data_IF_357216908304
#
_entry.id   IF_357216908304
#
_cell.length_a   1.000
_cell.length_b   1.000
_cell.length_c   1.000
_cell.angle_alpha   90.00
_cell.angle_beta   90.00
_cell.angle_gamma   90.00
#
_symmetry.space_group_name_H-M   'P 1'
#
loop_
_entity.id
_entity.type
_entity.pdbx_description
1 polymer ?
#
# COMPACT_ATOMS: atom_id res chain seq x y z
N UNK A 1 48.76 21.69 -6.32
CA UNK A 1 47.78 19.87 -6.10
C UNK A 1 46.62 20.29 -5.26
N UNK A 2 46.67 21.35 -4.75
CA UNK A 2 45.22 21.40 -3.51
C UNK A 2 43.87 22.14 -3.88
N UNK A 3 43.63 22.00 -5.24
CA UNK A 3 42.88 22.71 -5.78
C UNK A 3 41.69 21.97 -6.11
N UNK A 4 41.95 20.49 -6.36
CA UNK A 4 41.96 19.53 -7.15
C UNK A 4 40.82 19.08 -6.30
N UNK A 5 40.80 18.50 -5.11
CA UNK A 5 40.25 17.84 -3.79
C UNK A 5 38.75 18.12 -3.61
N UNK A 6 38.88 20.10 -3.53
CA UNK A 6 38.01 21.04 -2.80
C UNK A 6 36.72 21.27 -4.21
N UNK A 7 37.04 21.35 -5.32
CA UNK A 7 36.61 20.84 -6.53
C UNK A 7 35.12 19.50 -6.86
N UNK A 8 36.11 18.20 -6.67
CA UNK A 8 35.94 17.39 -6.27
C UNK A 8 34.38 16.91 -5.63
N UNK A 9 35.35 16.92 -4.14
CA UNK A 9 34.25 17.15 -2.94
C UNK A 9 32.93 17.87 -3.01
N UNK A 10 32.98 19.13 -3.85
CA UNK A 10 31.91 19.75 -4.22
C UNK A 10 30.84 19.36 -5.63
N UNK A 11 32.03 18.57 -6.25
CA UNK A 11 30.82 17.88 -7.48
C UNK A 11 30.34 16.62 -7.10
N UNK A 12 30.58 15.95 -6.19
CA UNK A 12 29.99 14.95 -5.01
C UNK A 12 29.13 15.09 -4.58
N UNK A 13 29.49 16.09 -3.69
CA UNK A 13 27.77 17.01 -3.25
C UNK A 13 26.89 17.79 -3.57
N UNK A 14 27.35 17.75 -5.04
CA UNK A 14 26.45 18.27 -5.70
C UNK A 14 25.61 17.43 -6.31
N UNK A 15 26.56 16.18 -6.82
CA UNK A 15 25.85 14.98 -7.25
C UNK A 15 24.53 14.02 -6.54
N UNK A 16 25.16 14.29 -5.55
CA UNK A 16 24.32 13.72 -4.04
C UNK A 16 23.06 14.64 -3.61
N UNK A 17 22.89 16.11 -4.17
CA UNK A 17 21.59 16.96 -3.85
C UNK A 17 20.71 16.75 -4.97
N UNK A 18 20.85 15.87 -6.38
CA UNK A 18 19.98 15.46 -7.47
C UNK A 18 19.35 14.33 -6.90
N UNK A 19 18.86 14.16 -5.47
CA UNK A 19 17.71 13.55 -5.02
C UNK A 19 16.73 14.39 -5.24
N UNK A 20 16.37 14.39 -7.24
CA UNK A 20 15.10 14.72 -7.51
C UNK A 20 14.21 14.34 -6.52
N UNK A 21 13.23 15.06 -5.86
CA UNK A 21 11.74 14.68 -5.04
C UNK A 21 11.00 14.41 -5.96
N UNK A 22 10.77 13.67 -6.95
CA UNK A 22 9.94 13.07 -7.69
C UNK A 22 8.92 13.01 -6.57
N UNK A 23 7.90 13.66 -6.70
CA UNK A 23 6.63 12.97 -6.34
C UNK A 23 6.31 11.42 -6.10
N UNK A 24 7.16 10.90 -5.04
CA UNK A 24 7.35 9.17 -4.77
C UNK A 24 5.72 8.57 -4.91
N UNK A 25 5.53 8.20 -6.22
CA UNK A 25 3.97 7.49 -6.66
C UNK A 25 3.65 6.17 -6.23
N UNK A 26 2.71 6.50 -5.43
CA UNK A 26 2.17 4.58 -4.99
C UNK A 26 1.63 4.12 -6.55
N UNK A 27 1.62 2.92 -6.87
CA UNK A 27 1.36 2.59 -8.19
C UNK A 27 0.13 1.61 -7.18
N UNK A 28 -0.99 1.04 -8.22
CA UNK A 28 -2.00 -0.04 -7.70
C UNK A 28 -2.72 -0.70 -9.16
N UNK A 29 -3.00 -1.54 -8.36
CA UNK A 29 -4.15 -2.73 -9.27
C UNK A 29 -5.18 -2.93 -8.67
N UNK A 30 -6.58 -2.42 -10.27
CA UNK A 30 -7.69 -2.86 -9.50
C UNK A 30 -8.49 -3.93 -10.47
N UNK A 31 -8.37 -5.46 -10.08
CA UNK A 31 -8.52 -6.50 -10.52
C UNK A 31 -9.77 -7.31 -10.10
N UNK A 32 -9.97 -8.45 -10.84
CA UNK A 32 -11.02 -9.53 -10.24
C UNK A 32 -10.36 -10.56 -9.75
N UNK A 33 -10.58 -11.49 -9.46
CA UNK A 33 -9.66 -12.56 -8.23
C UNK A 33 -8.80 -13.32 -9.37
N UNK A 34 -8.09 -13.64 -9.19
CA UNK A 34 -7.37 -15.18 -9.46
C UNK A 34 -8.44 -16.58 -8.92
N UNK A 35 -7.79 -17.53 -10.00
CA UNK A 35 -8.92 -18.62 -9.58
C UNK A 35 -7.96 -19.87 -9.97
N UNK A 36 -7.95 -20.88 -9.39
CA UNK A 36 -8.00 -22.34 -10.11
C UNK A 36 -8.98 -22.93 -10.20
N UNK A 37 -9.05 -23.09 -11.35
CA UNK A 37 -9.63 -23.78 -12.75
C UNK A 37 -8.77 -25.15 -13.19
N UNK A 38 -9.13 -26.33 -12.46
CA UNK A 38 -9.48 -27.78 -13.49
C UNK A 38 -7.28 -27.69 -12.75
N UNK A 39 -7.00 -27.11 -11.62
CA UNK A 39 -5.75 -27.13 -11.31
C UNK A 39 -4.94 -26.51 -11.88
N UNK A 40 -5.39 -25.42 -13.43
CA UNK A 40 -4.71 -24.27 -13.52
C UNK A 40 -5.00 -22.78 -12.89
N UNK A 41 -4.28 -22.45 -12.12
CA UNK A 41 -4.16 -20.77 -12.36
C UNK A 41 -4.78 -20.25 -13.19
N UNK A 42 -5.29 -19.57 -13.14
CA UNK A 42 -6.21 -18.61 -14.17
C UNK A 42 -5.82 -17.16 -13.18
N UNK A 43 -5.00 -16.21 -14.01
CA UNK A 43 -5.14 -14.62 -13.00
C UNK A 43 -6.01 -14.18 -13.24
N UNK A 44 -6.42 -13.11 -12.69
CA UNK A 44 -7.31 -12.17 -12.01
C UNK A 44 -7.42 -11.25 -13.17
N UNK A 45 -8.48 -10.42 -13.72
CA UNK A 45 -8.29 -9.50 -15.04
C UNK A 45 -8.22 -7.85 -14.50
N UNK A 46 -7.46 -7.00 -15.22
CA UNK A 46 -7.82 -5.49 -14.67
C UNK A 46 -9.07 -5.24 -15.01
N UNK A 47 -9.65 -4.31 -14.19
CA UNK A 47 -11.09 -3.42 -13.85
C UNK A 47 -10.88 -2.11 -14.30
N UNK A 48 -10.35 -1.89 -15.74
CA UNK A 48 -10.80 -0.47 -15.82
C UNK A 48 -12.21 0.20 -15.33
N UNK A 49 -12.35 1.40 -15.35
CA UNK A 49 -13.76 2.09 -15.16
C UNK A 49 -13.61 1.90 -13.40
N UNK A 50 -12.91 1.31 -12.47
CA UNK A 50 -13.11 1.65 -11.38
C UNK A 50 -12.28 2.96 -11.08
N UNK A 51 -12.90 3.56 -9.63
CA UNK A 51 -13.05 4.83 -8.65
C UNK A 51 -12.23 4.81 -7.97
N UNK A 52 -10.72 4.84 -7.62
CA UNK A 52 -10.38 4.49 -6.28
C UNK A 52 -10.48 6.39 -5.73
N UNK A 53 -10.87 6.24 -3.82
CA UNK A 53 -10.96 7.57 -3.14
C UNK A 53 -9.76 6.62 -2.10
N UNK A 54 -9.15 7.96 -2.32
CA UNK A 54 -7.72 8.27 -1.44
C UNK A 54 -8.02 9.37 -0.69
N UNK A 55 -8.69 8.89 0.96
CA UNK A 55 -8.56 10.22 1.54
C UNK A 55 -7.84 11.49 1.60
N UNK A 56 -8.60 12.76 1.81
CA UNK A 56 -8.00 14.03 1.29
C UNK A 56 -7.40 14.57 -0.21
N UNK A 57 -7.92 13.37 -1.13
CA UNK A 57 -7.61 13.28 -2.57
C UNK A 57 -8.26 13.44 -3.56
N UNK A 58 -8.59 14.18 -4.58
CA UNK A 58 -9.33 13.56 -5.58
C UNK A 58 -8.87 12.13 -6.58
N UNK A 59 -10.33 12.00 -6.58
CA UNK A 59 -11.08 10.47 -6.92
C UNK A 59 -9.64 9.97 -8.63
N UNK A 60 -9.58 8.65 -7.80
CA UNK A 60 -8.59 8.18 -9.45
C UNK A 60 -9.44 7.27 -9.79
N UNK A 61 -9.62 7.64 -11.59
CA UNK A 61 -10.22 6.70 -12.13
C UNK A 61 -9.42 5.70 -13.06
N UNK A 62 -9.67 4.48 -12.84
CA UNK A 62 -8.78 3.32 -13.57
C UNK A 62 -8.84 3.49 -14.95
N UNK A 63 -8.07 3.96 -15.66
CA UNK A 63 -8.14 4.15 -16.73
C UNK A 63 -7.65 2.80 -18.07
N UNK A 64 -7.17 2.39 -17.40
CA UNK A 64 -5.87 1.34 -18.22
C UNK A 64 -6.95 -0.25 -18.00
N UNK A 65 -6.50 -0.81 -19.14
CA UNK A 65 -7.22 -1.81 -19.26
C UNK A 65 -6.71 -3.41 -18.43
N UNK A 66 -5.43 -3.33 -18.16
CA UNK A 66 -5.00 -3.70 -16.49
C UNK A 66 -5.03 -3.33 -15.31
N UNK A 67 -5.80 -2.49 -15.26
CA UNK A 67 -6.37 -1.99 -14.05
C UNK A 67 -5.53 -1.14 -13.04
N UNK A 68 -4.63 -0.96 -13.80
CA UNK A 68 -3.38 -0.21 -13.13
C UNK A 68 -3.77 1.61 -12.93
N UNK A 69 -4.13 1.73 -11.65
CA UNK A 69 -3.51 3.14 -11.49
C UNK A 69 -2.34 3.47 -10.52
N UNK A 70 -2.33 4.69 -10.53
CA UNK A 70 -1.01 5.37 -9.62
C UNK A 70 -1.63 6.82 -9.12
N UNK A 71 -0.78 7.35 -8.10
CA UNK A 71 -1.10 8.96 -7.38
C UNK A 71 0.24 9.19 -7.08
N UNK A 72 0.39 10.48 -6.82
CA UNK A 72 1.65 11.30 -6.41
C UNK A 72 1.41 11.22 -4.75
N UNK A 73 2.34 10.74 -3.92
CA UNK A 73 2.32 10.18 -2.71
C UNK A 73 3.47 11.01 -1.43
N UNK A 74 3.12 11.96 -1.28
CA UNK A 74 4.42 13.10 -0.52
C UNK A 74 4.09 12.65 1.19
N UNK A 75 2.90 12.04 1.58
CA UNK A 75 3.21 11.29 2.84
C UNK A 75 3.47 9.67 2.82
N UNK A 76 3.94 9.10 3.56
CA UNK A 76 4.20 7.79 3.92
C UNK A 76 3.02 7.00 4.10
N UNK A 77 1.99 7.25 4.66
CA UNK A 77 0.63 6.53 4.93
C UNK A 77 -0.55 6.80 4.15
N UNK A 78 -1.63 6.38 3.91
CA UNK A 78 -2.77 6.49 3.30
C UNK A 78 -3.77 5.64 3.94
N UNK A 79 -4.77 6.35 3.41
CA UNK A 79 -6.07 5.02 3.70
C UNK A 79 -7.01 5.50 2.52
N UNK A 80 -7.20 3.98 2.01
CA UNK A 80 -8.25 4.36 0.71
C UNK A 80 -9.40 4.42 2.06
N UNK A 81 -10.72 5.21 1.27
CA UNK A 81 -12.08 6.14 1.51
C UNK A 81 -12.92 4.78 0.90
N UNK A 82 -12.65 5.03 0.08
CA UNK A 82 -13.40 3.51 -0.97
C UNK A 82 -13.00 3.05 -2.51
N UNK A 83 -13.91 2.10 -2.94
CA UNK A 83 -13.16 1.89 -4.46
C UNK A 83 -14.69 1.55 -4.95
N UNK A 84 -14.81 1.96 -5.66
CA UNK A 84 -16.38 1.77 -6.82
C UNK A 84 -16.14 1.27 -7.66
N UNK A 85 -16.87 0.23 -8.98
CA UNK A 85 -17.32 -0.19 -10.03
C UNK A 85 -18.45 -0.58 -9.62
N UNK A 86 -18.97 -0.44 -11.08
CA UNK A 86 -20.63 -0.82 -11.65
C UNK A 86 -20.78 -2.07 -11.62
N UNK A 87 -21.48 -2.97 -10.68
CA UNK A 87 -21.65 -4.02 -10.34
C UNK A 87 -20.77 -4.86 -9.93
N UNK A 88 -19.78 -4.57 -9.17
CA UNK A 88 -18.80 -5.05 -8.20
C UNK A 88 -18.82 -4.92 -6.89
N UNK A 89 -18.48 -5.32 -6.23
CA UNK A 89 -18.02 -4.78 -4.83
C UNK A 89 -16.48 -5.51 -4.52
N UNK A 90 -15.83 -4.89 -3.44
CA UNK A 90 -14.46 -5.65 -2.51
C UNK A 90 -14.90 -7.13 -2.07
N UNK A 91 -13.82 -7.72 -2.31
CA UNK A 91 -13.98 -9.08 -2.41
C UNK A 91 -13.31 -8.94 -0.68
N UNK A 92 -12.60 -8.19 -0.40
CA UNK A 92 -11.85 -8.13 1.04
C UNK A 92 -12.24 -6.13 1.89
N UNK A 93 -13.41 -6.81 2.63
CA UNK A 93 -13.76 -5.40 3.01
C UNK A 93 -12.91 -4.96 3.90
N UNK A 94 -11.90 -5.41 4.67
CA UNK A 94 -10.81 -4.44 5.11
C UNK A 94 -9.99 -4.28 4.48
N UNK A 95 -9.99 -4.01 3.52
CA UNK A 95 -9.03 -2.97 2.03
C UNK A 95 -9.53 -1.37 2.27
N UNK A 96 -10.69 -1.26 3.23
CA UNK A 96 -10.43 0.32 3.23
C UNK A 96 -10.63 0.67 4.29
N UNK A 97 -10.10 -0.66 5.47
CA UNK A 97 -10.12 -0.21 6.63
C UNK A 97 -8.62 -0.34 7.11
N UNK A 98 -7.33 -0.44 6.14
CA UNK A 98 -6.27 -0.75 6.54
C UNK A 98 -5.40 0.59 6.13
N UNK A 99 -4.29 0.77 7.29
CA UNK A 99 -3.44 1.78 7.01
C UNK A 99 -2.55 1.19 6.10
N UNK A 100 -2.45 1.90 4.98
CA UNK A 100 -1.13 1.78 4.02
C UNK A 100 0.25 2.22 4.11
N UNK A 101 1.11 1.82 3.72
CA UNK A 101 2.21 2.65 3.86
C UNK A 101 3.51 2.89 2.17
N UNK A 102 3.72 3.78 2.00
CA UNK A 102 4.23 4.08 0.75
C UNK A 102 5.43 3.15 0.64
N UNK A 103 4.88 2.46 -0.25
CA UNK A 103 6.06 1.46 -0.93
C UNK A 103 6.20 1.51 -2.22
N UNK A 104 7.11 0.78 -3.06
CA UNK A 104 7.72 0.65 -4.47
C UNK A 104 6.64 -0.84 -5.06
N UNK A 105 6.55 -1.22 -3.51
CA UNK A 105 5.14 -2.65 -4.44
C UNK A 105 4.11 -1.86 -4.65
N UNK A 106 3.15 -2.69 -5.96
CA UNK A 106 2.12 -2.00 -5.64
C UNK A 106 0.66 -2.63 -4.57
N UNK A 107 -0.27 -1.66 -4.84
CA UNK A 107 -1.41 -2.55 -3.93
C UNK A 107 -2.56 -3.29 -4.89
N UNK A 108 -2.94 -4.17 -4.25
CA UNK A 108 -3.43 -5.00 -4.92
C UNK A 108 -5.12 -5.07 -4.37
N UNK A 109 -6.17 -4.04 -5.18
CA UNK A 109 -7.49 -4.39 -4.47
C UNK A 109 -8.41 -4.88 -5.98
N UNK A 110 -9.35 -6.11 -5.03
CA UNK A 110 -9.70 -7.14 -5.45
C UNK A 110 -11.25 -6.60 -5.53
N UNK A 111 -11.62 -6.74 -7.06
CA UNK A 111 -13.13 -6.34 -6.65
C UNK A 111 -14.02 -7.75 -7.55
N UNK A 112 -14.99 -7.83 -7.24
CA UNK A 112 -16.05 -9.18 -7.99
C UNK A 112 -17.21 -8.64 -8.01
N UNK A 113 -18.19 -9.15 -8.94
CA UNK A 113 -19.46 -9.04 -9.22
C UNK A 113 -20.36 -9.93 -7.94
N UNK A 114 -21.12 -9.93 -7.32
CA UNK A 114 -22.08 -10.49 -6.17
C UNK A 114 -22.19 -11.78 -6.85
N UNK A 115 -22.65 -11.99 -8.10
CA UNK A 115 -23.41 -13.44 -8.65
C UNK A 115 -21.86 -14.60 -7.92
N UNK A 116 -20.90 -13.50 -8.77
CA UNK A 116 -19.82 -14.65 -9.04
C UNK A 116 -19.50 -14.99 -7.79
N UNK A 117 -19.22 -14.08 -6.44
CA UNK A 117 -18.84 -14.32 -5.04
C UNK A 117 -20.02 -15.28 -4.80
N UNK A 118 -21.07 -15.68 -4.97
CA UNK A 118 -22.16 -16.23 -4.28
C UNK A 118 -22.38 -17.56 -5.75
N UNK A 119 -21.80 -17.45 -6.16
CA UNK A 119 -21.45 -18.70 -7.12
C UNK A 119 -20.00 -19.38 -6.73
N UNK A 120 -19.10 -18.89 -6.66
CA UNK A 120 -17.79 -19.37 -5.93
C UNK A 120 -17.78 -20.23 -4.70
N UNK A 121 -18.95 -19.27 -3.96
CA UNK A 121 -19.21 -19.92 -2.39
C UNK A 121 -19.90 -21.18 -2.88
N UNK A 122 -21.19 -21.22 -3.39
CA UNK A 122 -21.60 -22.41 -3.24
C UNK A 122 -21.04 -23.72 -4.42
N UNK A 123 -20.11 -22.96 -5.18
CA UNK A 123 -19.37 -24.39 -5.77
C UNK A 123 -18.49 -25.24 -4.65
N UNK A 124 -17.60 -23.97 -4.11
CA UNK A 124 -16.99 -24.42 -2.83
C UNK A 124 -17.36 -25.58 -1.42
N UNK A 125 -18.75 -25.06 -1.16
CA UNK A 125 -19.72 -25.95 -0.12
C UNK A 125 -19.95 -26.81 -0.78
N UNK A 126 -20.91 -27.25 -2.18
CA UNK A 126 -20.68 -28.58 -2.75
C UNK A 126 -19.58 -29.36 -3.18
N UNK A 127 -18.27 -28.87 -3.20
CA UNK A 127 -17.15 -29.67 -3.68
C UNK A 127 -17.05 -29.88 -1.88
N UNK A 128 -17.02 -29.11 -1.02
CA UNK A 128 -16.37 -29.68 0.32
C UNK A 128 -17.55 -30.71 0.85
N UNK A 129 -19.22 -30.37 0.74
CA UNK A 129 -19.97 -31.33 1.27
C UNK A 129 -19.76 -32.84 0.40
N UNK A 130 -19.48 -32.83 -0.49
CA UNK A 130 -19.81 -34.04 -1.63
C UNK A 130 -18.35 -34.80 -1.20
N UNK A 131 -17.14 -34.32 -0.66
CA UNK A 131 -16.37 -35.07 -0.35
C UNK A 131 -16.32 -35.62 1.19
N UNK A 132 -16.72 -34.64 1.93
CA UNK A 132 -17.33 -35.26 3.34
C UNK A 132 -17.97 -36.51 3.12
N UNK A 133 -19.30 -36.02 2.73
CA UNK A 133 -20.61 -36.95 2.36
C UNK A 133 -19.71 -38.84 2.02
N UNK A 134 -18.46 -38.73 0.69
CA UNK A 134 -18.25 -39.59 0.62
C UNK A 134 -16.81 -40.38 1.78
N UNK A 135 -16.52 -39.50 2.49
CA UNK A 135 -15.65 -39.86 3.52
C UNK A 135 -16.64 -40.72 4.70
N UNK A 136 -17.63 -39.99 5.27
CA UNK A 136 -18.53 -40.72 5.72
C UNK A 136 -19.16 -42.27 5.45
N UNK A 137 -19.57 -41.99 4.36
CA UNK A 137 -20.16 -43.29 3.17
C UNK A 137 -18.38 -44.68 3.32
N UNK A 138 -17.67 -43.99 3.50
CA UNK A 138 -16.25 -44.90 3.27
C UNK A 138 -16.09 -45.13 4.69
N UNK A 139 -16.36 -43.99 6.28
CA UNK A 139 -15.89 -44.69 7.05
C UNK A 139 -17.61 -45.87 7.93
N UNK A 140 -18.56 -45.27 7.40
CA UNK A 140 -19.88 -46.24 7.04
C UNK A 140 -19.65 -47.76 6.84
N UNK A 141 -19.33 -47.88 5.54
CA UNK A 141 -18.74 -49.11 4.95
C UNK A 141 -17.55 -49.63 5.67
N UNK A 142 -16.67 -49.16 6.29
CA UNK A 142 -15.51 -49.82 7.26
C UNK A 142 -15.93 -50.24 8.75
N UNK A 143 -17.25 -49.28 9.37
CA UNK A 143 -17.76 -49.88 10.99
C UNK A 143 -18.69 -51.38 10.37
N UNK A 144 -19.42 -51.17 9.19
CA UNK A 144 -20.35 -51.79 8.97
C UNK A 144 -19.34 -53.48 8.22
N UNK A 145 -17.96 -53.29 7.79
CA UNK A 145 -17.21 -54.74 7.56
C UNK A 145 -16.39 -55.13 9.12
N UNK A 146 -16.44 -54.04 9.86
CA UNK A 146 -15.57 -54.30 11.22
C UNK A 146 -16.82 -55.36 12.12
N UNK A 147 -18.40 -55.08 11.91
CA UNK A 147 -19.07 -55.55 12.77
C UNK A 147 -19.22 -57.01 11.74
N UNK A 148 -19.90 -57.24 10.77
CA UNK A 148 -19.78 -58.65 9.96
C UNK A 148 -18.44 -59.67 9.98
N UNK A 149 -16.98 -58.82 9.97
CA UNK A 149 -15.71 -59.80 10.97
C UNK A 149 -16.00 -60.00 12.43
N UNK A 150 -17.09 -60.09 12.92
CA UNK A 150 -17.05 -60.39 14.56
C UNK A 150 -16.14 -58.98 15.23
N UNK A 151 -15.15 -58.19 14.35
CA UNK A 151 -13.96 -57.47 14.88
C UNK A 151 -14.65 -56.37 16.26
N UNK A 152 -16.19 -55.95 15.90
CA UNK A 152 -16.54 -55.16 17.10
C UNK A 152 -18.30 -56.18 17.35
N UNK A 153 -18.70 -55.43 18.07
CA UNK A 153 -20.14 -55.80 18.74
C UNK A 153 -20.86 -54.65 18.25
N UNK A 154 -21.98 -55.28 18.18
CA UNK A 154 -23.69 -54.31 17.57
C UNK A 154 -23.70 -53.35 18.50
N UNK A 155 -23.37 -52.97 19.68
CA UNK A 155 -23.42 -51.93 20.56
C UNK A 155 -22.29 -50.65 20.40
N UNK A 156 -20.53 -51.66 20.09
CA UNK A 156 -19.71 -50.69 19.56
C UNK A 156 -20.00 -50.14 18.28
N UNK A 157 -20.49 -50.73 17.83
CA UNK A 157 -20.95 -49.98 16.02
C UNK A 157 -21.72 -49.38 16.40
N UNK A 158 -22.78 -48.98 17.02
CA UNK A 158 -24.13 -48.47 16.68
C UNK A 158 -23.51 -47.05 17.56
N UNK A 159 -22.56 -47.15 18.97
CA UNK A 159 -22.04 -45.85 19.82
C UNK A 159 -21.21 -45.30 18.41
N UNK A 160 -20.48 -45.97 17.39
CA UNK A 160 -19.77 -45.33 16.99
C UNK A 160 -20.02 -44.59 15.27
N UNK A 161 -21.20 -45.01 15.35
CA UNK A 161 -22.52 -44.70 14.22
C UNK A 161 -22.97 -43.06 14.74
N UNK A 162 -23.70 -43.46 15.74
CA UNK A 162 -24.21 -42.63 16.43
C UNK A 162 -22.95 -41.16 16.87
N UNK A 163 -21.60 -41.44 17.45
CA UNK A 163 -20.71 -40.80 17.08
C UNK A 163 -20.29 -39.77 15.94
N UNK A 164 -20.37 -40.68 14.86
CA UNK A 164 -20.37 -40.18 13.45
C UNK A 164 -21.11 -39.29 12.70
N UNK A 165 -22.25 -39.44 12.95
CA UNK A 165 -23.19 -38.58 12.90
C UNK A 165 -23.46 -37.02 13.42
N UNK A 166 -22.88 -36.80 14.50
CA UNK A 166 -22.95 -36.24 15.97
C UNK A 166 -22.08 -34.78 15.63
N UNK A 167 -20.57 -35.63 15.18
CA UNK A 167 -19.78 -35.02 14.21
C UNK A 167 -19.98 -34.62 12.74
N UNK A 168 -20.78 -34.64 12.26
CA UNK A 168 -21.39 -34.54 11.16
C UNK A 168 -22.27 -33.48 10.93
N UNK A 169 -23.35 -33.21 12.51
CA UNK A 169 -23.86 -31.82 12.49
C UNK A 169 -23.28 -30.83 12.59
N UNK A 170 -22.05 -30.88 13.70
CA UNK A 170 -21.05 -29.91 13.74
C UNK A 170 -19.89 -29.28 12.84
N UNK A 171 -20.19 -30.44 11.40
CA UNK A 171 -19.82 -29.81 10.67
C UNK A 171 -20.05 -28.49 9.78
N UNK A 172 -21.37 -28.63 9.56
CA UNK A 172 -22.11 -27.82 8.96
C UNK A 172 -21.96 -26.58 8.72
N UNK A 173 -21.73 -26.02 10.40
CA UNK A 173 -21.18 -24.82 10.39
C UNK A 173 -19.98 -24.44 9.76
N UNK A 174 -18.89 -25.44 10.40
CA UNK A 174 -17.42 -25.08 9.64
C UNK A 174 -17.31 -25.01 8.01
N UNK A 175 -18.41 -25.81 7.30
CA UNK A 175 -18.30 -25.81 5.78
C UNK A 175 -18.75 -24.71 4.90
N UNK A 176 -19.80 -23.81 6.17
CA UNK A 176 -20.38 -22.55 5.60
C UNK A 176 -18.88 -21.23 5.39
N UNK A 177 -17.90 -21.69 6.98
CA UNK A 177 -17.01 -20.58 7.05
C UNK A 177 -15.79 -20.62 5.78
N UNK A 178 -15.52 -21.97 5.47
CA UNK A 178 -14.65 -22.32 4.65
C UNK A 178 -15.27 -21.82 3.49
N UNK A 179 -16.63 -21.93 2.67
CA UNK A 179 -16.81 -22.14 1.01
C UNK A 179 -16.59 -20.50 1.43
N UNK A 180 -17.26 -19.70 2.28
CA UNK A 180 -16.76 -18.14 2.40
C UNK A 180 -15.33 -17.77 2.50
N UNK A 181 -14.48 -17.92 3.09
CA UNK A 181 -13.22 -18.46 3.29
C UNK A 181 -12.65 -18.18 1.87
N UNK A 182 -12.56 -19.40 0.80
CA UNK A 182 -12.12 -19.66 -0.37
C UNK A 182 -12.72 -18.79 -1.04
N UNK A 183 -14.18 -18.55 -1.31
CA UNK A 183 -14.62 -17.99 -2.10
C UNK A 183 -14.04 -16.16 -2.39
N UNK A 184 -13.35 -16.05 -1.01
CA UNK A 184 -12.66 -14.72 -0.62
C UNK A 184 -11.17 -14.41 -1.31
N UNK A 185 -10.49 -16.12 -1.43
CA UNK A 185 -9.31 -16.13 -1.45
C UNK A 185 -9.22 -15.83 -2.81
N UNK A 186 -8.11 -14.98 -3.23
CA UNK A 186 -7.05 -14.36 -4.17
C UNK A 186 -5.90 -15.47 -4.33
N UNK A 187 -6.35 -16.10 -5.39
CA UNK A 187 -5.22 -17.00 -5.85
C UNK A 187 -3.75 -16.11 -6.33
N UNK A 188 -3.83 -15.24 -7.32
CA UNK A 188 -2.78 -14.11 -7.45
C UNK A 188 -1.98 -13.85 -6.55
N UNK A 189 -2.34 -13.67 -5.19
CA UNK A 189 -1.72 -13.30 -4.14
C UNK A 189 -0.59 -14.28 -3.34
N UNK A 190 -1.21 -15.85 -3.31
CA UNK A 190 -0.76 -17.06 -3.79
C UNK A 190 0.96 -17.00 -4.17
N UNK A 191 1.77 -17.78 -3.77
CA UNK A 191 2.85 -18.83 -4.49
C UNK A 191 2.11 -20.30 -5.20
N UNK A 192 2.95 -20.56 -6.13
CA UNK A 192 2.53 -22.22 -6.24
C UNK A 192 2.12 -23.16 -5.45
N UNK A 193 2.93 -23.15 -4.23
CA UNK A 193 3.02 -23.89 -3.52
C UNK A 193 1.28 -23.78 -2.94
N UNK A 194 1.92 -22.27 -1.77
CA UNK A 194 -0.19 -21.98 -1.48
C UNK A 194 -1.23 -22.67 -2.66
N UNK A 195 -1.13 -21.94 -3.47
CA UNK A 195 -2.41 -22.23 -4.15
C UNK A 195 -2.36 -23.30 -4.66
N UNK A 196 -1.45 -24.90 -4.90
CA UNK A 196 -2.00 -26.38 -4.74
C UNK A 196 -2.64 -26.82 -3.51
N UNK A 197 -1.99 -26.33 -2.27
CA UNK A 197 -2.57 -26.27 -0.86
C UNK A 197 -3.59 -25.53 -0.75
N UNK A 198 -4.36 -24.95 -1.26
CA UNK A 198 -5.41 -24.17 -1.11
C UNK A 198 -6.39 -24.50 -1.99
N UNK A 199 -6.10 -25.07 -3.53
CA UNK A 199 -6.80 -25.86 -4.24
C UNK A 199 -7.42 -27.23 -3.30
N UNK A 200 -6.48 -28.23 -2.92
CA UNK A 200 -7.08 -29.48 -2.65
C UNK A 200 -7.59 -28.94 -1.13
N UNK A 201 -7.59 -27.92 -0.32
CA UNK A 201 -8.24 -27.97 0.59
C UNK A 201 -10.20 -27.35 0.19
N UNK A 202 -9.76 -26.12 -1.16
CA UNK A 202 -10.90 -25.51 -1.84
C UNK A 202 -12.01 -27.55 -1.82
N UNK A 203 -11.36 -28.34 -2.83
CA UNK A 203 -12.04 -29.21 -3.13
C UNK A 203 -12.05 -30.33 -2.44
N UNK A 204 -11.84 -30.71 -0.58
CA UNK A 204 -11.85 -31.22 0.22
C UNK A 204 -11.12 -32.09 0.29
N UNK A 205 -9.78 -32.48 -0.52
CA UNK A 205 -8.62 -33.18 -0.65
C UNK A 205 -7.69 -32.94 0.52
N UNK A 206 -8.24 -33.11 1.53
CA UNK A 206 -7.47 -33.02 3.29
C UNK A 206 -6.04 -33.88 2.92
N UNK A 207 -5.98 -35.00 2.63
CA UNK A 207 -5.16 -35.89 2.53
C UNK A 207 -3.90 -35.24 2.46
N UNK A 208 -4.35 -34.84 0.91
CA UNK A 208 -3.74 -34.44 -0.29
C UNK A 208 -2.81 -33.03 0.15
N UNK A 209 -3.65 -31.85 0.77
CA UNK A 209 -3.21 -30.76 1.26
C UNK A 209 -2.23 -31.10 2.32
N UNK A 210 -2.47 -31.60 3.45
CA UNK A 210 -1.71 -32.37 4.85
C UNK A 210 -0.23 -32.69 4.03
N UNK A 211 -0.49 -33.82 2.89
CA UNK A 211 0.80 -34.29 2.62
C UNK A 211 1.82 -33.32 2.12
N UNK A 212 1.26 -32.34 1.57
CA UNK A 212 1.82 -31.27 0.68
C UNK A 212 2.61 -30.16 2.03
N UNK A 213 1.42 -29.94 2.64
CA UNK A 213 2.31 -29.20 3.70
C UNK A 213 3.85 -29.82 4.31
N UNK A 214 3.16 -31.12 4.70
CA UNK A 214 4.65 -31.58 5.54
C UNK A 214 5.63 -31.76 4.81
N UNK A 215 6.08 -32.02 3.14
CA UNK A 215 6.68 -31.69 2.09
C UNK A 215 7.97 -30.51 2.36
N UNK A 216 7.05 -29.39 2.97
CA UNK A 216 7.61 -28.11 3.23
C UNK A 216 8.41 -28.08 4.65
N UNK A 217 8.43 -29.21 5.16
CA UNK A 217 8.87 -29.29 6.69
C UNK A 217 8.47 -28.98 7.66
N UNK A 218 8.21 -28.58 9.29
CA UNK A 218 8.00 -28.42 9.97
C UNK A 218 7.09 -26.85 10.12
N UNK A 219 5.66 -26.69 9.89
CA UNK A 219 4.52 -25.86 9.91
C UNK A 219 4.67 -25.06 11.06
N UNK A 220 5.31 -26.00 12.15
CA UNK A 220 5.35 -24.77 13.47
C UNK A 220 6.67 -24.00 13.32
N UNK A 221 7.75 -24.48 12.95
CA UNK A 221 8.77 -23.70 12.52
C UNK A 221 8.67 -22.78 11.50
N UNK A 222 8.11 -22.85 10.53
CA UNK A 222 7.84 -21.79 9.30
C UNK A 222 6.57 -20.58 9.96
N UNK A 223 5.83 -20.76 10.95
CA UNK A 223 4.91 -19.67 11.56
C UNK A 223 5.90 -19.13 12.38
N UNK A 224 7.08 -19.47 13.24
CA UNK A 224 7.72 -18.88 13.81
C UNK A 224 8.67 -17.96 13.38
N UNK A 225 8.97 -18.59 12.32
CA UNK A 225 9.73 -17.39 11.60
C UNK A 225 9.44 -16.74 10.26
N UNK A 226 7.89 -16.82 10.77
CA UNK A 226 6.73 -15.53 9.94
C UNK A 226 6.97 -14.76 10.82
N UNK A 227 6.68 -15.22 12.07
CA UNK A 227 6.39 -14.38 13.21
C UNK A 227 7.55 -13.24 13.44
N UNK A 228 8.74 -14.31 13.75
CA UNK A 228 10.09 -13.43 14.04
C UNK A 228 10.35 -12.43 12.68
N UNK A 229 10.17 -12.55 11.67
CA UNK A 229 10.49 -12.02 10.34
C UNK A 229 9.42 -10.47 10.88
N UNK A 230 7.71 -10.91 10.97
CA UNK A 230 7.31 -9.54 11.53
C UNK A 230 7.44 -8.83 11.92
N UNK A 231 8.35 -9.48 13.64
CA UNK A 231 8.74 -8.59 14.66
C UNK A 231 10.06 -8.07 14.19
N UNK A 232 10.61 -8.33 13.55
CA UNK A 232 11.89 -7.65 13.08
C UNK A 232 11.72 -6.20 12.02
N UNK A 233 10.70 -6.69 11.41
CA UNK A 233 10.08 -5.37 10.11
C UNK A 233 9.32 -4.74 11.06
N UNK A 234 8.70 -4.78 12.18
CA UNK A 234 8.25 -4.08 12.94
C UNK A 234 9.05 -3.17 13.67
N UNK A 235 10.01 -3.69 14.47
CA UNK A 235 11.22 -2.98 15.19
C UNK A 235 12.42 -2.36 13.88
N UNK A 236 13.01 -2.50 13.42
CA UNK A 236 13.24 -1.85 11.97
C UNK A 236 12.71 -0.60 11.31
N UNK A 237 10.90 -0.68 11.35
CA UNK A 237 10.31 0.56 11.33
C UNK A 237 10.24 1.37 12.29
N UNK A 238 10.22 1.03 13.62
CA UNK A 238 9.99 1.93 14.79
C UNK A 238 11.77 2.69 14.86
N UNK A 239 12.53 2.05 14.16
CA UNK A 239 14.16 2.78 14.16
C UNK A 239 14.06 3.70 13.00
N UNK A 240 13.64 3.54 12.02
CA UNK A 240 13.43 4.45 10.95
C UNK A 240 12.44 5.60 11.12
N UNK A 241 11.47 6.01 11.79
CA UNK A 241 10.38 6.78 12.67
C UNK A 241 11.52 7.66 13.22
N UNK A 242 12.49 6.92 14.34
CA UNK A 242 12.83 7.19 15.48
C UNK A 242 14.07 8.34 14.74
N UNK A 243 14.62 8.12 13.83
CA UNK A 243 15.73 8.46 12.74
C UNK A 243 15.37 9.57 11.89
N UNK A 244 14.15 9.39 11.43
CA UNK A 244 13.33 10.86 11.01
C UNK A 244 12.40 11.75 11.69
N UNK A 245 12.56 11.30 12.80
CA UNK A 245 11.85 12.57 14.00
C UNK A 245 12.70 13.60 14.44
N UNK A 246 14.10 12.78 14.09
CA UNK A 246 15.40 13.65 14.80
C UNK A 246 15.85 14.21 13.73
N UNK A 247 15.56 13.82 12.38
CA UNK A 247 16.54 14.71 11.03
C UNK A 247 15.55 15.69 11.31
N UNK A 248 14.11 15.42 11.29
CA UNK A 248 13.03 16.62 11.23
C UNK A 248 13.54 17.55 12.32
N UNK A 249 13.36 17.17 13.13
CA UNK A 249 13.75 18.57 14.39
C UNK A 249 15.00 19.25 14.36
N UNK A 250 16.16 18.90 13.60
CA UNK A 250 17.24 19.12 13.40
C UNK A 250 17.14 20.03 11.93
N UNK A 251 16.67 19.80 11.09
CA UNK A 251 15.99 20.41 10.10
C UNK A 251 14.97 21.63 10.78
N UNK A 252 14.36 21.47 11.55
CA UNK A 252 13.52 22.74 11.81
C UNK A 252 14.26 23.68 12.86
N UNK A 253 15.11 23.14 13.53
CA UNK A 253 16.14 24.26 14.30
C UNK A 253 17.05 24.91 13.41
N UNK A 254 17.81 24.19 12.41
CA UNK A 254 18.87 24.81 11.54
C UNK A 254 18.07 25.52 10.85
N UNK A 255 16.51 25.58 10.48
CA UNK A 255 15.58 26.22 9.55
C UNK A 255 15.50 27.70 10.29
N UNK A 256 15.25 27.39 11.72
CA UNK A 256 15.12 28.74 12.61
C UNK A 256 16.19 29.50 12.88
N UNK A 257 17.31 28.88 12.60
CA UNK A 257 18.27 29.67 12.54
C UNK A 257 18.76 30.32 11.62
N UNK A 258 18.52 29.96 10.74
CA UNK A 258 19.16 30.62 9.17
C UNK A 258 17.72 31.86 9.23
N UNK A 259 16.61 31.83 9.69
CA UNK A 259 15.58 32.71 9.57
C UNK A 259 15.86 33.69 10.78
N UNK A 260 16.69 33.57 11.88
CA UNK A 260 16.97 33.89 13.09
C UNK A 260 18.00 35.28 12.38
N UNK A 261 19.34 34.81 11.92
CA UNK A 261 20.03 35.28 11.01
C UNK A 261 19.77 36.22 9.88
N UNK A 262 18.55 35.43 8.88
CA UNK A 262 18.23 36.35 8.12
C UNK A 262 17.48 37.65 8.65
N UNK A 263 16.74 37.65 9.71
CA UNK A 263 15.99 38.80 10.02
C UNK A 263 16.98 39.49 10.98
N UNK A 264 18.35 39.53 11.01
CA UNK A 264 19.52 40.17 11.60
C UNK A 264 20.19 41.05 11.13
N UNK A 265 20.12 40.37 9.64
CA UNK A 265 21.08 40.96 8.39
C UNK A 265 19.94 42.14 7.45
N UNK A 266 18.89 41.82 7.49
CA UNK A 266 17.69 42.98 7.10
C UNK A 266 18.14 43.72 7.79
N UNK A 267 17.75 43.70 8.95
CA UNK A 267 17.81 44.76 10.29
C UNK A 267 18.88 45.40 10.53
N UNK A 268 20.09 44.94 9.58
CA UNK A 268 21.18 46.18 9.16
C UNK A 268 21.46 46.20 7.69
N UNK A 269 20.25 46.10 7.14
CA UNK A 269 20.38 46.48 5.29
C UNK A 269 21.21 45.69 4.64
N UNK A 270 21.69 44.63 5.55
CA UNK A 270 22.21 43.75 4.57
C UNK A 270 21.89 42.77 4.26
N UNK A 271 21.04 43.04 2.62
CA UNK A 271 20.35 41.97 2.42
C UNK A 271 21.07 41.07 1.75
N UNK A 272 21.97 41.33 0.61
CA UNK A 272 22.90 39.94 0.45
C UNK A 272 22.88 38.96 1.31
N UNK A 273 23.26 39.24 2.46
CA UNK A 273 22.90 38.10 3.36
C UNK A 273 22.12 37.37 3.90
N UNK A 274 20.99 38.23 4.17
CA UNK A 274 19.94 38.08 4.28
C UNK A 274 19.21 37.00 3.61
N UNK A 275 19.09 37.18 1.92
CA UNK A 275 18.84 36.46 1.26
C UNK A 275 19.61 35.39 1.21
N UNK A 276 20.73 35.25 1.27
CA UNK A 276 21.70 33.68 1.76
C UNK A 276 20.80 33.04 2.61
N UNK A 277 20.37 33.73 3.39
CA UNK A 277 20.23 32.52 4.97
C UNK A 277 18.77 32.28 4.48
N UNK A 278 17.87 33.01 3.57
CA UNK A 278 16.65 32.64 3.87
C UNK A 278 16.83 31.31 2.36
N UNK A 279 17.47 31.72 1.50
CA UNK A 279 17.88 29.97 0.55
C UNK A 279 18.59 28.84 1.17
N UNK A 280 19.59 29.51 1.71
CA UNK A 280 19.69 28.06 2.70
C UNK A 280 18.38 27.42 3.52
N UNK A 281 17.55 28.36 3.73
CA UNK A 281 15.99 27.75 4.45
C UNK A 281 15.62 26.85 4.00
N UNK A 282 15.08 27.52 2.63
CA UNK A 282 14.82 26.77 1.67
C UNK A 282 15.40 25.72 1.00
N UNK A 283 16.30 25.71 0.93
CA UNK A 283 17.14 24.31 1.04
C UNK A 283 17.34 23.32 1.52
N UNK A 284 16.85 23.56 3.13
CA UNK A 284 16.71 22.86 3.98
C UNK A 284 15.81 21.96 3.96
N UNK A 285 14.80 21.81 2.86
CA UNK A 285 13.28 21.20 2.87
C UNK A 285 12.57 22.08 1.64
N UNK A 286 13.05 21.23 0.59
CA UNK A 286 12.43 21.78 -0.69
C UNK A 286 11.30 21.70 -0.69
N UNK A 287 9.99 21.23 -0.31
CA UNK A 287 8.74 20.83 0.04
C UNK A 287 7.95 22.01 0.87
N UNK A 288 8.64 22.86 1.55
CA UNK A 288 8.12 23.90 2.23
C UNK A 288 7.64 24.98 1.55
N UNK A 289 6.39 25.03 1.49
CA UNK A 289 5.85 26.88 0.45
C UNK A 289 6.12 27.65 0.63
N UNK A 290 5.88 27.86 2.23
CA UNK A 290 6.21 29.01 3.32
C UNK A 290 7.82 29.31 2.71
N UNK A 291 9.06 28.62 3.10
CA UNK A 291 10.24 28.82 2.79
C UNK A 291 10.45 29.11 0.97
N UNK A 292 10.28 28.14 0.38
CA UNK A 292 10.46 28.60 -0.95
C UNK A 292 9.97 30.18 -1.22
N UNK A 293 8.59 30.65 -0.97
CA UNK A 293 7.77 31.66 -1.30
C UNK A 293 8.94 32.62 -0.70
N UNK A 294 9.03 32.81 1.03
CA UNK A 294 10.10 33.87 1.50
C UNK A 294 11.31 33.70 0.70
N UNK A 295 11.76 32.71 0.46
CA UNK A 295 13.24 33.14 0.07
C UNK A 295 13.31 34.07 -1.57
N UNK A 296 12.19 33.71 -2.70
CA UNK A 296 11.55 34.18 -3.62
C UNK A 296 11.85 35.50 -3.38
N UNK A 297 10.27 35.42 -3.05
CA UNK A 297 9.72 37.09 -2.42
C UNK A 297 10.72 37.96 -2.39
N UNK A 298 11.65 37.27 -0.91
CA UNK A 298 13.19 38.55 -0.49
C UNK A 298 13.58 38.77 -1.14
N UNK A 299 14.53 38.18 -2.23
CA UNK A 299 15.54 37.91 -3.24
C UNK A 299 14.65 39.21 -4.33
N UNK A 300 13.70 39.25 -4.86
CA UNK A 300 12.84 40.22 -5.46
C UNK A 300 12.98 40.82 -5.20
N UNK A 301 12.37 41.58 -4.21
CA UNK A 301 12.10 43.07 -3.39
C UNK A 301 13.28 43.66 -3.34
N UNK A 302 14.64 43.01 -2.49
CA UNK A 302 15.28 43.43 -1.86
C UNK A 302 16.54 43.78 -2.72
N UNK A 303 17.07 42.76 -3.73
CA UNK A 303 17.79 42.40 -4.48
C UNK A 303 17.30 42.77 -6.22
N UNK A 304 16.38 42.93 -6.56
CA UNK A 304 15.49 42.80 -7.85
C UNK A 304 16.41 42.22 -8.60
N UNK A 305 16.81 40.73 -8.13
CA UNK A 305 17.35 39.62 -8.89
C UNK A 305 16.13 38.45 -9.18
N UNK A 306 15.66 39.13 -10.53
CA UNK A 306 14.23 38.39 -10.69
C UNK A 306 14.79 36.76 -11.31
N UNK A 307 16.16 36.65 -12.20
CA UNK A 307 16.80 34.76 -12.47
C UNK A 307 16.97 34.21 -11.37
N UNK A 308 17.52 34.50 -10.18
CA UNK A 308 17.72 34.04 -8.96
C UNK A 308 16.58 34.05 -7.70
N UNK A 309 15.58 34.53 -8.03
CA UNK A 309 14.20 34.35 -7.42
C UNK A 309 13.44 33.50 -7.97
N UNK A 310 13.05 33.58 -9.33
CA UNK A 310 12.32 32.35 -10.17
C UNK A 310 12.04 31.45 -9.74
N UNK A 311 13.28 30.34 -9.71
CA UNK A 311 13.30 28.62 -8.86
C UNK A 311 12.17 29.06 -8.01
N UNK A 312 12.75 29.81 -6.66
CA UNK A 312 12.32 29.78 -5.86
C UNK A 312 10.60 29.89 -5.68
N UNK A 313 9.74 31.05 -6.77
CA UNK A 313 8.59 31.06 -6.63
C UNK A 313 8.21 30.12 -7.45
N UNK A 314 8.58 29.94 -8.14
CA UNK A 314 8.19 28.71 -9.07
C UNK A 314 7.45 27.46 -8.35
N UNK A 315 8.97 26.70 -7.47
CA UNK A 315 8.39 25.63 -6.51
C UNK A 315 7.40 26.23 -6.01
N UNK A 316 7.50 27.07 -5.02
CA UNK A 316 6.07 27.88 -4.43
C UNK A 316 5.07 27.72 -4.73
N UNK A 317 4.83 28.08 -6.30
CA UNK A 317 3.46 27.89 -6.89
C UNK A 317 3.43 26.21 -7.24
N UNK A 318 4.46 25.80 -7.51
CA UNK A 318 3.90 24.25 -8.08
C UNK A 318 3.47 23.49 -6.93
N UNK A 319 4.25 23.74 -5.50
CA UNK A 319 3.91 22.67 -4.27
C UNK A 319 2.25 23.64 -3.75
N UNK A 320 1.88 24.67 -4.13
CA UNK A 320 1.06 25.37 -3.80
C UNK A 320 -0.39 24.74 -4.32
N UNK A 321 -0.13 24.64 -5.60
CA UNK A 321 -1.13 23.82 -6.89
C UNK A 321 -1.47 22.12 -6.57
N UNK A 322 -0.21 21.46 -5.93
CA UNK A 322 -0.09 20.76 -5.58
C UNK A 322 -1.05 20.21 -4.54
N UNK A 323 -0.64 20.95 -3.41
CA UNK A 323 -1.40 20.54 -2.33
C UNK A 323 -2.52 21.12 -1.46
N UNK A 324 -2.96 22.30 -2.25
CA UNK A 324 -4.21 23.06 -1.90
C UNK A 324 -5.16 23.16 -3.37
N UNK A 325 -4.51 23.04 -4.27
CA UNK A 325 -5.20 23.32 -5.76
C UNK A 325 -5.18 24.86 -6.27
N UNK A 326 -5.80 24.88 -7.31
CA UNK A 326 -5.22 26.04 -8.12
C UNK A 326 -6.19 27.61 -7.55
N UNK A 327 -7.29 26.96 -6.93
CA UNK A 327 -8.29 28.24 -5.72
C UNK A 327 -8.10 28.80 -4.35
N UNK A 328 -7.01 28.19 -4.19
CA UNK A 328 -6.94 28.26 -2.60
C UNK A 328 -6.09 29.56 -2.60
N UNK A 329 -6.55 30.38 -1.78
CA UNK A 329 -6.04 31.54 -1.06
C UNK A 329 -4.20 32.12 -1.13
N UNK A 330 -3.50 31.39 -0.93
CA UNK A 330 -2.14 31.19 -0.86
C UNK A 330 -1.67 31.13 -2.67
N UNK A 331 -2.07 30.10 -3.10
CA UNK A 331 -1.64 29.81 -4.20
C UNK A 331 -1.79 30.97 -5.44
N UNK A 332 -3.42 31.40 -4.85
CA UNK A 332 -3.73 32.76 -5.96
C UNK A 332 -2.93 33.74 -5.51
N UNK A 333 -2.56 34.45 -4.45
CA UNK A 333 -1.41 34.80 -3.47
C UNK A 333 -0.17 35.13 -4.41
N UNK A 334 0.49 33.80 -4.37
CA UNK A 334 1.85 33.34 -4.93
C UNK A 334 1.69 33.48 -6.54
N UNK A 335 0.43 33.55 -7.18
CA UNK A 335 0.61 34.17 -8.84
C UNK A 335 -0.06 35.35 -9.02
N UNK A 336 -0.91 36.00 -7.99
CA UNK A 336 -0.56 37.35 -7.88
C UNK A 336 1.03 37.99 -8.03
N UNK A 337 1.67 37.55 -6.39
CA UNK A 337 2.75 38.51 -6.52
C UNK A 337 3.84 37.85 -8.25
N UNK A 338 3.75 36.76 -8.50
CA UNK A 338 4.68 36.75 -9.70
C UNK A 338 4.35 37.90 -10.95
N UNK A 339 3.03 37.37 -11.21
CA UNK A 339 2.28 38.34 -12.26
C UNK A 339 2.51 39.54 -12.30
N UNK A 340 2.74 40.47 -10.80
CA UNK A 340 2.83 41.56 -10.57
C UNK A 340 4.83 42.31 -11.01
N UNK A 341 5.60 41.13 -10.46
CA UNK A 341 6.56 41.16 -10.81
C UNK A 341 7.15 40.98 -12.44
N UNK A 342 6.62 40.61 -12.98
CA UNK A 342 6.91 40.23 -14.68
C UNK A 342 6.24 41.49 -15.24
N UNK A 343 4.91 42.25 -14.63
CA UNK A 343 4.88 43.84 -14.98
C UNK A 343 5.79 44.63 -15.22
N UNK A 344 6.80 44.36 -14.41
CA UNK A 344 7.90 45.73 -13.71
C UNK A 344 8.64 45.65 -14.64
N UNK A 345 9.09 44.08 -14.88
CA UNK A 345 10.34 43.90 -15.81
C UNK A 345 10.37 44.12 -17.32
N UNK A 346 9.01 44.63 -17.80
CA UNK A 346 8.74 44.77 -18.96
C UNK A 346 8.35 46.45 -19.10
N UNK A 347 8.48 47.18 -18.39
CA UNK A 347 8.43 48.75 -18.05
C UNK A 347 9.72 49.22 -17.72
N UNK A 348 10.53 48.57 -17.18
CA UNK A 348 12.08 49.25 -16.92
C UNK A 348 13.52 49.01 -18.48
#
# INVERSE_FOLDING_TARGET
MKLTYRTLLFAVVIMLLDVSVFAQTQHGYVKTKGRMVDGQHIPGKGLKGATVFVRGRTPILVDSEDGSFSFPMPDQQFHLESVTKKGYQLVDLETCQKTYFRSSSPIYIVMETPEQLLEDKLNTERKIRRNLQKQLQNKEDELEALREEEQISEEEYQKALQKLYSEQENNERIIGDMAQRYAELDYDLLDEFYRQVSYFIENGELTKADSLLRTRGNITQQVKDIQLRGQNLQEEKEQIEKVRAVQQADTEAAARHCKSLADKYQAQHQNDSAAYYLELRAQLDTTNIEWQYAAGEYIQVNSADYDKASPYLQRALRLSEQQHGKDHPLTKAIITFINSSTKQQDND
#
